data_IF_806454235036
#
_entry.id   IF_806454235036
#
_cell.length_a   1.000
_cell.length_b   1.000
_cell.length_c   1.000
_cell.angle_alpha   90.00
_cell.angle_beta   90.00
_cell.angle_gamma   90.00
#
_symmetry.space_group_name_H-M   'P 1'
#
loop_
_entity.id
_entity.type
_entity.pdbx_description
1 polymer ?
#
# COMPACT_ATOMS: atom_id res chain seq x y z
N UNK A 1 -4.99 -13.16 17.01
CA UNK A 1 -3.32 -12.53 17.07
C UNK A 1 -2.64 -13.03 15.99
N UNK A 2 -1.98 -12.36 15.19
CA UNK A 2 -0.86 -12.85 13.93
C UNK A 2 0.15 -13.87 14.64
N UNK A 3 0.34 -15.07 13.96
CA UNK A 3 1.67 -15.84 14.69
C UNK A 3 3.33 -14.63 13.99
N UNK A 4 3.61 -14.85 15.03
CA UNK A 4 5.16 -13.99 14.28
C UNK A 4 5.88 -14.59 13.41
N UNK A 5 5.85 -16.06 13.56
CA UNK A 5 6.67 -16.47 12.31
C UNK A 5 5.99 -16.61 10.80
N UNK A 6 4.83 -15.58 11.25
CA UNK A 6 4.31 -15.42 9.43
C UNK A 6 4.45 -13.73 9.10
N UNK A 7 5.42 -13.05 10.01
CA UNK A 7 6.12 -11.78 9.76
C UNK A 7 7.06 -11.78 8.62
N UNK A 8 7.77 -11.10 7.77
CA UNK A 8 8.75 -11.34 7.00
C UNK A 8 9.60 -9.46 7.90
N UNK A 9 10.60 -9.48 7.90
CA UNK A 9 11.71 -8.39 8.11
C UNK A 9 10.98 -6.84 8.40
N UNK A 10 11.31 -6.22 9.19
CA UNK A 10 11.03 -5.25 8.54
C UNK A 10 11.47 -4.54 7.41
N UNK A 11 10.68 -4.09 6.35
CA UNK A 11 11.51 -3.34 4.99
C UNK A 11 11.18 -1.79 5.53
N UNK A 12 12.84 -1.23 5.42
CA UNK A 12 12.65 0.60 6.10
C UNK A 12 13.35 1.45 4.85
N UNK A 13 12.07 2.31 4.71
CA UNK A 13 12.04 2.76 2.86
C UNK A 13 12.43 4.30 3.37
N UNK A 14 12.96 4.88 2.47
CA UNK A 14 13.46 7.00 3.02
C UNK A 14 13.07 7.42 1.73
N UNK A 15 11.86 8.13 1.77
CA UNK A 15 11.84 9.17 0.43
C UNK A 15 12.53 10.13 0.71
N UNK A 16 13.05 10.95 -0.12
CA UNK A 16 13.73 12.33 -0.57
C UNK A 16 12.81 12.83 -1.14
N UNK A 17 12.80 14.33 -1.62
CA UNK A 17 11.81 15.24 -1.88
C UNK A 17 11.90 14.78 -3.69
N UNK A 18 10.53 14.65 -3.55
CA UNK A 18 9.75 14.72 -5.05
C UNK A 18 10.26 12.78 -5.42
N UNK A 19 10.57 12.21 -4.73
CA UNK A 19 10.33 10.44 -4.50
C UNK A 19 8.94 9.91 -4.18
N UNK A 20 8.33 9.04 -5.12
CA UNK A 20 7.23 8.13 -4.65
C UNK A 20 7.07 7.20 -4.92
N UNK A 21 6.58 6.16 -4.35
CA UNK A 21 6.15 4.53 -5.05
C UNK A 21 5.56 4.55 -6.07
N UNK A 22 5.01 3.98 -6.98
CA UNK A 22 3.80 3.64 -8.03
C UNK A 22 3.03 2.45 -7.57
N UNK A 23 1.76 2.67 -8.09
CA UNK A 23 0.67 2.12 -7.84
C UNK A 23 1.10 0.52 -7.90
N UNK A 24 0.68 -0.44 -6.78
CA UNK A 24 0.80 -1.94 -6.66
C UNK A 24 0.47 -2.69 -5.62
N UNK A 25 0.29 -3.88 -5.94
CA UNK A 25 -0.42 -4.88 -5.22
C UNK A 25 1.12 -5.39 -4.02
N UNK A 26 0.35 -5.58 -2.96
CA UNK A 26 1.61 -6.55 -2.04
C UNK A 26 1.44 -7.67 -1.79
N UNK A 27 0.00 -8.26 -2.60
CA UNK A 27 -0.19 -9.72 -2.85
C UNK A 27 0.37 -9.70 -4.19
N UNK A 28 1.34 -11.53 -4.75
CA UNK A 28 1.60 -12.24 -5.91
C UNK A 28 0.53 -12.84 -6.60
N UNK A 29 0.25 -12.34 -7.76
CA UNK A 29 -0.21 -13.67 -8.33
C UNK A 29 0.00 -14.72 -9.07
N UNK A 30 -0.21 -15.64 -8.30
CA UNK A 30 0.14 -16.86 -9.01
C UNK A 30 0.41 -17.63 -10.54
N UNK A 31 -0.76 -16.81 -10.90
CA UNK A 31 -0.91 -17.17 -12.44
C UNK A 31 0.27 -16.04 -13.60
N UNK A 32 0.73 -15.40 -12.43
CA UNK A 32 1.65 -14.25 -12.84
C UNK A 32 3.23 -14.54 -12.73
N UNK A 33 3.42 -14.60 -11.34
CA UNK A 33 4.47 -14.67 -10.56
C UNK A 33 5.10 -16.43 -10.38
N UNK A 34 4.50 -16.95 -10.58
CA UNK A 34 3.96 -18.37 -10.00
C UNK A 34 4.14 -18.24 -8.30
N UNK A 35 4.64 -20.18 -7.58
CA UNK A 35 4.29 -19.61 -5.88
C UNK A 35 5.15 -18.97 -5.55
N UNK A 36 4.61 -17.53 -5.06
CA UNK A 36 5.86 -17.19 -4.05
C UNK A 36 4.92 -17.12 -3.01
N UNK A 37 5.67 -16.30 -2.19
CA UNK A 37 5.29 -16.32 -0.34
C UNK A 37 4.88 -14.92 -0.61
N UNK A 38 3.69 -14.49 -0.45
CA UNK A 38 2.67 -13.03 -0.25
C UNK A 38 2.40 -12.64 0.71
N UNK A 39 2.67 -11.14 1.36
CA UNK A 39 1.98 -10.64 2.36
C UNK A 39 0.21 -10.63 1.92
N UNK A 40 -0.19 -11.09 2.63
CA UNK A 40 -1.95 -11.28 3.20
C UNK A 40 -2.39 -9.91 3.62
N UNK A 41 -1.57 -9.32 4.50
CA UNK A 41 -1.95 -7.97 5.82
C UNK A 41 -0.33 -7.48 5.63
N UNK A 42 -0.47 -6.45 5.31
CA UNK A 42 0.22 -5.42 5.13
C UNK A 42 0.46 -4.42 6.17
N UNK A 43 1.22 -4.03 7.44
CA UNK A 43 1.23 -2.88 8.47
C UNK A 43 2.57 -2.20 7.93
N UNK A 44 2.07 -0.67 7.62
CA UNK A 44 3.05 0.29 7.55
C UNK A 44 2.86 1.23 8.54
N UNK A 45 4.45 1.78 9.01
CA UNK A 45 4.61 2.54 10.45
C UNK A 45 5.70 3.71 9.81
N UNK A 46 4.78 5.15 9.99
CA UNK A 46 5.29 6.32 9.31
C UNK A 46 6.44 6.58 10.67
N UNK A 47 7.76 6.75 10.32
CA UNK A 47 8.72 7.06 11.22
C UNK A 47 8.97 8.52 11.42
N UNK A 48 8.36 8.95 10.45
CA UNK A 48 8.49 11.00 10.31
C UNK A 48 7.40 11.86 10.19
N UNK A 49 6.80 12.73 10.61
CA UNK A 49 6.14 13.72 10.23
C UNK A 49 6.57 14.06 8.35
N UNK A 50 5.80 14.13 7.53
CA UNK A 50 6.11 14.92 6.34
C UNK A 50 5.24 15.94 6.32
N UNK A 51 6.49 17.46 6.18
CA UNK A 51 5.16 18.47 5.86
C UNK A 51 4.09 18.39 4.78
N UNK A 52 4.32 18.11 3.75
CA UNK A 52 3.51 18.15 2.25
C UNK A 52 3.86 16.73 1.56
N UNK A 53 2.59 16.09 0.60
CA UNK A 53 3.09 15.07 0.51
C UNK A 53 3.16 13.83 1.00
N UNK A 54 3.84 12.57 0.30
CA UNK A 54 4.23 11.62 0.82
C UNK A 54 3.08 10.62 1.46
N UNK A 55 1.61 10.99 1.25
CA UNK A 55 1.02 10.07 1.82
C UNK A 55 0.45 8.38 1.01
N UNK A 56 -0.20 7.77 2.16
CA UNK A 56 -0.45 6.15 1.12
C UNK A 56 -2.09 6.64 0.93
N UNK A 57 -2.02 6.46 -0.59
CA UNK A 57 -3.36 6.35 -1.44
C UNK A 57 -3.79 4.85 -1.22
N UNK A 58 -5.26 4.94 -1.85
CA UNK A 58 -5.99 4.12 -1.93
C UNK A 58 -6.91 4.11 -3.06
N UNK A 59 -6.49 4.20 -4.33
CA UNK A 59 -7.36 4.99 -5.43
C UNK A 59 -8.67 4.56 -5.18
N UNK A 60 -8.97 3.10 -4.96
CA UNK A 60 -10.01 1.93 -5.28
C UNK A 60 -10.77 1.80 -4.19
N UNK A 61 -11.10 2.80 -3.24
CA UNK A 61 -11.52 2.37 -1.97
C UNK A 61 -13.27 2.36 -2.17
N UNK A 62 -13.84 1.82 -1.64
CA UNK A 62 -15.15 1.47 -1.53
C UNK A 62 -15.61 0.87 -3.45
N UNK A 63 -14.67 0.77 -4.08
CA UNK A 63 -14.62 0.13 -5.26
C UNK A 63 -15.04 1.22 -6.29
N UNK A 64 -14.76 2.26 -6.08
CA UNK A 64 -13.98 3.90 -6.77
C UNK A 64 -13.06 3.81 -7.86
N UNK A 65 -13.76 4.36 -9.10
CA UNK A 65 -12.29 4.09 -9.84
C UNK A 65 -12.00 2.85 -11.19
N UNK A 66 -12.56 1.73 -10.10
CA UNK A 66 -12.24 0.44 -11.14
C UNK A 66 -12.47 0.21 -12.19
N UNK A 67 -12.78 1.07 -13.33
CA UNK A 67 -13.21 1.32 -14.73
C UNK A 67 -11.79 1.52 -14.74
N UNK A 68 -10.80 1.79 -14.67
CA UNK A 68 -9.40 1.28 -14.77
C UNK A 68 -9.25 2.41 -16.25
N UNK A 69 -9.72 4.05 -16.35
CA UNK A 69 -9.24 4.67 -16.53
C UNK A 69 -8.94 5.80 -15.80
N UNK A 70 -8.25 6.09 -14.57
CA UNK A 70 -7.92 7.03 -13.45
C UNK A 70 -6.24 6.84 -13.97
N UNK A 71 -6.13 8.60 -13.48
CA UNK A 71 -4.79 8.54 -13.71
C UNK A 71 -4.30 8.53 -12.38
N UNK A 72 -3.33 7.12 -13.03
CA UNK A 72 -2.18 7.08 -11.80
C UNK A 72 -1.61 7.87 -11.00
N UNK A 73 -1.31 8.88 -11.72
CA UNK A 73 -0.13 9.75 -11.47
C UNK A 73 -1.30 11.43 -10.01
N UNK A 74 -2.50 11.10 -10.39
CA UNK A 74 -3.53 12.05 -9.79
C UNK A 74 -4.06 10.94 -8.80
N UNK A 75 -3.51 11.94 -7.55
CA UNK A 75 -3.55 11.46 -5.61
C UNK A 75 -5.72 11.41 -5.40
N UNK A 76 -5.95 10.07 -6.18
CA UNK A 76 -7.36 10.02 -5.94
C UNK A 76 -7.63 8.70 -4.69
N UNK A 77 -9.04 8.91 -4.43
CA UNK A 77 -9.23 8.04 -3.12
C UNK A 77 -9.17 8.07 -1.90
N UNK A 78 -8.91 7.18 -1.00
CA UNK A 78 -8.56 7.62 0.74
C UNK A 78 -7.08 7.87 0.17
N UNK A 79 -6.86 8.84 1.63
CA UNK A 79 -5.27 9.19 1.77
C UNK A 79 -5.09 9.27 3.11
N UNK A 80 -3.97 8.85 3.43
CA UNK A 80 -3.38 8.54 4.69
C UNK A 80 -2.14 9.35 5.22
N UNK A 81 -2.12 10.53 5.80
CA UNK A 81 -1.25 11.84 6.01
C UNK A 81 -0.27 10.73 6.85
N UNK A 82 1.01 10.65 6.71
CA UNK A 82 2.20 10.24 7.26
C UNK A 82 2.72 11.03 8.26
N UNK A 83 2.37 10.94 9.81
CA UNK A 83 2.44 10.99 11.03
C UNK A 83 3.61 10.11 11.88
N UNK A 84 4.42 10.93 12.27
CA UNK A 84 5.29 9.89 12.73
C UNK A 84 4.75 8.88 14.07
N UNK A 85 4.99 7.88 14.37
CA UNK A 85 4.36 7.15 15.25
C UNK A 85 2.88 6.34 14.71
N UNK A 86 2.37 6.74 13.74
CA UNK A 86 1.27 6.13 13.15
C UNK A 86 1.19 5.12 12.27
N UNK A 87 0.28 4.18 12.78
CA UNK A 87 0.19 2.53 12.11
C UNK A 87 -0.92 2.61 10.87
N UNK A 88 -0.76 2.00 9.38
CA UNK A 88 -1.45 1.54 8.87
C UNK A 88 -1.65 0.19 8.64
N UNK A 89 -2.66 -0.59 9.13
CA UNK A 89 -2.98 -2.00 8.61
C UNK A 89 -3.95 -1.96 7.77
N UNK A 90 -3.86 -2.93 6.65
CA UNK A 90 -4.75 -3.22 5.41
C UNK A 90 -4.46 -4.94 4.89
N UNK A 91 -5.52 -5.35 4.54
CA UNK A 91 -5.45 -6.29 4.15
C UNK A 91 -5.30 -6.88 2.43
N UNK A 92 -4.48 -7.60 1.62
CA UNK A 92 -3.80 -7.63 0.24
C UNK A 92 -5.26 -8.63 0.24
N UNK A 93 -5.88 -9.32 0.58
CA UNK A 93 -6.72 -10.56 0.65
C UNK A 93 -8.11 -10.73 0.94
N UNK A 94 -8.85 -11.17 0.32
CA UNK A 94 -10.35 -11.02 0.93
C UNK A 94 -10.30 -12.46 2.04
N UNK A 95 -11.40 -12.91 2.22
CA UNK A 95 -11.55 -14.08 3.39
C UNK A 95 -11.31 -15.51 2.80
N UNK A 96 -11.72 -15.04 1.23
CA UNK A 96 -11.62 -16.33 0.16
C UNK A 96 -10.46 -16.48 -0.20
N UNK A 97 -9.61 -15.62 0.33
CA UNK A 97 -8.01 -15.85 -0.45
C UNK A 97 -8.15 -15.22 -2.07
N UNK A 98 -8.92 -14.71 -2.58
CA UNK A 98 -8.99 -13.92 -3.52
C UNK A 98 -8.28 -12.31 -3.25
N UNK A 99 -6.91 -11.62 -4.49
CA UNK A 99 -6.36 -10.85 -4.54
C UNK A 99 -7.61 -9.65 -4.50
N UNK A 100 -7.37 -8.67 -2.85
CA UNK A 100 -8.24 -7.66 -3.03
C UNK A 100 -7.30 -6.33 -4.58
N UNK A 101 -8.51 -6.28 -5.00
CA UNK A 101 -7.99 -5.79 -6.01
C UNK A 101 -7.77 -4.10 -5.59
N UNK A 102 -7.63 -3.75 -4.54
CA UNK A 102 -6.84 -2.42 -4.36
C UNK A 102 -5.66 -2.07 -3.87
N UNK A 103 -5.51 -1.48 -5.10
CA UNK A 103 -3.67 -0.86 -5.03
C UNK A 103 -3.38 -0.22 -4.24
N UNK A 104 -1.95 -0.25 -3.66
CA UNK A 104 -1.46 0.78 -2.86
C UNK A 104 -0.27 1.95 -3.31
N UNK A 105 -0.32 3.49 -3.64
CA UNK A 105 0.37 4.34 -3.78
C UNK A 105 0.81 4.89 -2.55
N UNK A 106 2.51 5.36 -2.93
CA UNK A 106 2.59 6.40 -2.33
C UNK A 106 3.06 7.46 -2.54
N UNK A 107 2.85 9.05 -2.44
CA UNK A 107 2.42 10.05 -3.24
C UNK A 107 3.92 10.15 -2.98
N UNK A 108 4.57 11.22 -3.99
CA UNK A 108 5.29 12.31 -3.62
C UNK A 108 5.98 13.08 -3.01
N UNK A 109 6.97 12.92 -1.99
CA UNK A 109 6.96 13.60 -0.42
C UNK A 109 7.87 14.83 -1.26
N UNK A 110 6.88 16.59 -0.97
CA UNK A 110 7.16 17.59 -1.12
C UNK A 110 7.89 18.13 -0.09
#
# INVERSE_FOLDING_TARGET
>A
MIPMTHGEAFNVLRYEIGQRYQSHYDAFDPPQYGPQKSQRVTSLLYLSDVEEGGETVFPYENGQNMDGKYDFSKCIGLKVKPHRGDGLLFYSLFPNGAIDLVPVIVNHSA
#
